data_IF_797070692148
#
_entry.id   IF_797070692148
#
_cell.length_a   1.000
_cell.length_b   1.000
_cell.length_c   1.000
_cell.angle_alpha   90.00
_cell.angle_beta   90.00
_cell.angle_gamma   90.00
#
_symmetry.space_group_name_H-M   'P 1'
#
loop_
_entity.id
_entity.type
_entity.pdbx_description
1 polymer ?
#
# COMPACT_ATOMS: atom_id res chain seq x y z
N UNK A 1 -24.26 -17.80 -13.85
CA UNK A 1 -24.98 -17.15 -12.92
C UNK A 1 -26.04 -18.02 -12.35
N UNK A 2 -26.21 -19.14 -13.36
CA UNK A 2 -27.74 -19.99 -13.11
C UNK A 2 -27.63 -20.77 -12.05
N UNK A 3 -26.87 -21.44 -11.32
CA UNK A 3 -26.20 -22.01 -10.49
C UNK A 3 -26.64 -21.92 -9.19
N UNK A 4 -27.10 -20.22 -8.80
CA UNK A 4 -26.80 -19.31 -8.26
C UNK A 4 -28.44 -19.32 -7.30
N UNK A 5 -29.01 -18.97 -8.79
CA UNK A 5 -30.82 -18.13 -8.70
C UNK A 5 -31.35 -19.23 -8.05
N UNK A 6 -31.58 -20.20 -7.53
CA UNK A 6 -32.45 -20.68 -6.45
C UNK A 6 -31.97 -20.47 -4.97
N UNK A 7 -30.72 -20.08 -4.77
CA UNK A 7 -30.07 -19.69 -3.47
C UNK A 7 -30.22 -18.48 -3.53
N UNK A 8 -30.34 -17.69 -4.15
CA UNK A 8 -30.90 -16.06 -3.99
C UNK A 8 -32.36 -16.19 -4.44
N UNK A 9 -33.18 -16.82 -4.78
CA UNK A 9 -34.87 -16.27 -4.36
C UNK A 9 -35.30 -16.91 -3.27
N UNK A 10 -33.95 -17.34 -2.32
CA UNK A 10 -34.88 -17.24 -0.66
C UNK A 10 -34.53 -16.11 0.03
N UNK A 11 -33.65 -15.11 -0.41
CA UNK A 11 -33.19 -13.91 0.00
C UNK A 11 -34.11 -12.71 -0.46
N UNK A 12 -34.66 -11.41 0.24
CA UNK A 12 -35.18 -10.57 -0.25
C UNK A 12 -33.77 -9.23 -0.52
N UNK A 13 -33.15 -9.45 -1.48
CA UNK A 13 -31.99 -8.17 -1.73
C UNK A 13 -32.40 -7.67 -2.81
N UNK A 14 -31.93 -5.78 -2.91
CA UNK A 14 -31.65 -5.05 -3.77
C UNK A 14 -30.50 -4.83 -4.28
N UNK A 15 -29.87 -4.99 -5.45
CA UNK A 15 -28.58 -4.86 -6.33
C UNK A 15 -28.19 -3.40 -6.43
N UNK A 16 -27.26 -2.66 -5.30
CA UNK A 16 -26.86 -1.63 -5.56
C UNK A 16 -25.49 -1.93 -6.11
N UNK A 17 -25.30 -0.60 -6.89
CA UNK A 17 -23.45 -0.43 -7.55
C UNK A 17 -23.10 0.24 -6.47
N UNK A 18 -21.74 0.03 -6.03
CA UNK A 18 -21.69 0.60 -5.24
C UNK A 18 -19.83 1.12 -5.84
N UNK A 19 -19.48 2.19 -6.36
CA UNK A 19 -18.13 2.57 -6.79
C UNK A 19 -17.09 2.38 -5.67
N UNK A 20 -15.84 1.51 -6.74
CA UNK A 20 -14.65 1.05 -6.30
C UNK A 20 -14.07 1.92 -5.00
N UNK A 21 -13.85 3.29 -4.93
CA UNK A 21 -13.45 4.52 -4.52
C UNK A 21 -14.39 4.23 -3.19
N UNK A 22 -15.13 3.60 -3.01
CA UNK A 22 -16.39 3.39 -1.20
C UNK A 22 -16.38 2.51 -0.81
N UNK A 23 -15.80 1.25 -1.61
CA UNK A 23 -15.62 -0.01 -1.22
C UNK A 23 -14.04 -0.57 -0.34
N UNK A 24 -13.78 0.81 -0.33
CA UNK A 24 -12.57 0.57 0.68
C UNK A 24 -12.39 -0.88 1.76
N UNK A 25 -13.17 -1.09 2.50
CA UNK A 25 -13.20 -1.55 3.48
C UNK A 25 -13.81 -2.98 3.36
N UNK A 26 -14.74 -3.24 2.42
CA UNK A 26 -14.90 -4.69 1.77
C UNK A 26 -13.75 -5.02 0.78
N UNK A 27 -13.30 -4.14 -0.08
CA UNK A 27 -11.67 -4.98 -0.76
C UNK A 27 -11.01 -5.13 0.48
N UNK A 28 -10.33 -4.10 1.52
CA UNK A 28 -9.55 -4.51 1.95
C UNK A 28 -9.29 -5.75 3.17
N UNK A 29 -11.35 -6.19 3.21
CA UNK A 29 -10.99 -7.19 4.23
C UNK A 29 -11.57 -8.60 2.78
N UNK A 30 -11.73 -8.51 1.77
CA UNK A 30 -11.61 -9.37 1.03
C UNK A 30 -10.25 -9.76 0.69
N UNK A 31 -9.45 -9.16 0.66
CA UNK A 31 -7.92 -9.20 0.23
C UNK A 31 -7.34 -10.36 1.59
N UNK A 32 -7.95 -9.95 2.79
CA UNK A 32 -7.14 -10.91 4.08
C UNK A 32 -7.92 -12.48 3.99
N UNK A 33 -6.95 -13.49 3.53
CA UNK A 33 -7.76 -14.76 3.77
C UNK A 33 -7.23 -15.32 4.95
N UNK A 34 -6.78 -14.40 6.04
CA UNK A 34 -6.49 -14.67 7.74
C UNK A 34 -7.26 -14.43 8.27
N UNK A 35 -8.65 -13.51 7.49
CA UNK A 35 -9.27 -12.73 8.62
C UNK A 35 -10.56 -13.99 8.55
N UNK A 36 -10.60 -14.10 10.03
CA UNK A 36 -11.61 -15.04 11.05
C UNK A 36 -12.43 -13.92 11.92
N UNK A 37 -13.39 -13.95 11.42
CA UNK A 37 -14.64 -12.77 12.38
C UNK A 37 -14.24 -13.30 13.47
N UNK A 38 -14.42 -14.92 13.52
CA UNK A 38 -14.49 -14.92 15.20
C UNK A 38 -13.46 -14.72 16.00
N UNK A 39 -12.09 -14.46 15.56
CA UNK A 39 -10.71 -13.91 16.23
C UNK A 39 -10.66 -12.67 17.06
N UNK A 40 -11.13 -11.66 15.60
CA UNK A 40 -11.28 -10.70 16.27
C UNK A 40 -12.66 -9.77 17.34
N UNK A 41 -13.72 -10.74 16.96
CA UNK A 41 -14.62 -10.42 18.08
C UNK A 41 -14.44 -11.45 19.46
N UNK A 42 -13.65 -10.97 19.71
CA UNK A 42 -13.35 -11.56 20.92
C UNK A 42 -14.17 -12.50 21.91
N UNK A 43 -14.72 -14.20 21.85
CA UNK A 43 -15.89 -14.57 22.27
C UNK A 43 -16.47 -13.84 23.84
N UNK A 44 -17.23 -13.06 23.82
CA UNK A 44 -17.86 -12.60 24.75
C UNK A 44 -18.96 -13.66 25.06
N UNK A 45 -18.66 -14.74 25.44
CA UNK A 45 -19.41 -15.77 26.44
C UNK A 45 -20.37 -14.81 27.31
N UNK A 46 -21.79 -14.53 26.72
CA UNK A 46 -22.52 -13.99 27.24
C UNK A 46 -23.01 -15.71 28.26
N UNK A 47 -23.17 -16.05 29.27
CA UNK A 47 -23.58 -16.87 30.07
C UNK A 47 -24.93 -16.37 30.44
N UNK A 48 -25.94 -16.13 29.32
CA UNK A 48 -27.53 -16.15 29.49
C UNK A 48 -28.37 -16.99 29.05
N UNK A 49 -29.07 -18.05 29.59
CA UNK A 49 -29.99 -18.91 29.76
C UNK A 49 -31.10 -18.59 29.27
N UNK A 50 -31.36 -18.36 28.12
CA UNK A 50 -32.99 -18.03 27.67
C UNK A 50 -32.98 -18.28 26.38
N UNK A 51 -33.43 -19.26 25.77
CA UNK A 51 -34.04 -19.56 24.65
C UNK A 51 -35.21 -18.74 24.12
N UNK A 52 -34.37 -17.64 22.74
CA UNK A 52 -35.19 -17.28 22.08
C UNK A 52 -34.20 -16.52 20.90
N UNK A 53 -34.47 -17.35 19.44
CA UNK A 53 -33.69 -16.66 18.38
C UNK A 53 -34.42 -15.34 17.64
N UNK A 54 -33.88 -14.33 18.17
CA UNK A 54 -33.61 -13.09 17.38
C UNK A 54 -33.07 -11.61 17.71
N UNK A 55 -31.91 -12.03 18.52
CA UNK A 55 -31.12 -10.88 18.93
C UNK A 55 -29.88 -10.55 18.06
N UNK A 56 -30.53 -9.89 17.01
CA UNK A 56 -29.65 -8.97 15.77
C UNK A 56 -28.21 -7.75 16.46
N UNK A 57 -27.38 -8.81 17.07
CA UNK A 57 -25.84 -7.94 17.69
C UNK A 57 -25.75 -6.77 16.65
N UNK A 58 -26.33 -5.51 17.67
CA UNK A 58 -25.94 -4.41 17.39
C UNK A 58 -24.56 -4.14 17.35
N UNK A 59 -24.08 -4.49 16.47
CA UNK A 59 -22.06 -3.77 16.35
C UNK A 59 -22.12 -2.19 16.57
N UNK A 60 -22.26 -2.52 17.87
CA UNK A 60 -21.52 -0.84 18.08
C UNK A 60 -20.22 -0.53 17.49
N UNK A 61 -19.34 0.01 17.08
CA UNK A 61 -18.10 -0.29 16.67
C UNK A 61 -17.28 1.25 17.69
N UNK A 62 -17.57 0.43 19.32
CA UNK A 62 -16.61 1.45 20.42
C UNK A 62 -15.55 0.70 20.19
N UNK A 63 -14.85 1.04 19.58
CA UNK A 63 -13.37 0.22 20.04
C UNK A 63 -12.21 0.35 18.80
N UNK A 64 -12.82 1.26 17.81
CA UNK A 64 -11.15 1.93 16.81
C UNK A 64 -10.60 2.92 17.63
N UNK A 65 -9.88 2.12 18.53
CA UNK A 65 -8.63 3.28 19.56
C UNK A 65 -7.60 3.08 17.69
N UNK A 66 -7.85 4.17 17.04
CA UNK A 66 -6.29 4.70 16.12
C UNK A 66 -5.32 4.57 17.38
N UNK A 67 -4.94 3.51 17.92
CA UNK A 67 -3.71 3.13 18.36
C UNK A 67 -2.39 3.34 17.21
N UNK A 68 -1.94 4.95 17.09
CA UNK A 68 -1.12 5.30 16.57
C UNK A 68 0.30 4.41 16.55
N UNK A 69 0.03 3.30 16.45
CA UNK A 69 1.41 2.72 16.16
C UNK A 69 2.24 3.45 15.09
N UNK A 70 3.28 4.13 16.26
CA UNK A 70 4.46 4.39 15.22
C UNK A 70 5.05 3.15 15.08
N UNK A 71 5.62 3.09 14.11
CA UNK A 71 6.52 1.91 13.71
C UNK A 71 7.90 2.10 14.06
N UNK A 72 7.92 0.95 15.03
CA UNK A 72 9.41 0.72 15.92
C UNK A 72 10.25 1.25 14.82
N UNK A 73 10.55 0.56 13.78
CA UNK A 73 11.48 0.69 12.79
C UNK A 73 11.28 2.56 11.86
N UNK A 74 12.11 3.41 11.76
CA UNK A 74 11.61 4.01 10.72
C UNK A 74 12.24 3.41 9.28
N UNK A 75 11.62 3.17 8.65
CA UNK A 75 11.46 2.47 6.97
C UNK A 75 12.44 3.16 6.43
N UNK A 76 12.78 4.91 6.41
CA UNK A 76 13.20 5.60 5.72
C UNK A 76 14.56 5.23 5.86
N UNK A 77 15.27 5.33 7.36
CA UNK A 77 16.67 5.32 7.35
C UNK A 77 16.62 3.87 7.09
N UNK A 78 16.07 2.97 7.22
CA UNK A 78 16.62 1.24 6.29
C UNK A 78 17.13 0.91 5.35
N UNK A 79 16.39 1.72 4.16
CA UNK A 79 16.28 2.03 2.89
C UNK A 79 17.43 2.48 2.59
N UNK A 80 17.73 3.45 3.45
CA UNK A 80 18.88 4.94 2.78
C UNK A 80 20.29 3.64 3.45
N UNK A 81 19.84 3.21 4.44
CA UNK A 81 21.46 2.47 4.82
C UNK A 81 21.49 1.28 3.85
N UNK A 82 20.43 0.45 3.25
CA UNK A 82 20.65 -0.78 1.94
C UNK A 82 21.47 -0.42 1.19
N UNK A 83 21.48 1.29 0.78
CA UNK A 83 21.72 1.80 -0.53
C UNK A 83 23.30 1.93 -0.45
N UNK A 84 23.94 1.85 0.98
CA UNK A 84 25.02 1.69 0.69
C UNK A 84 25.81 0.25 0.80
N UNK A 85 25.19 -1.12 1.02
CA UNK A 85 25.19 -1.83 0.53
C UNK A 85 24.94 -2.38 -0.50
N UNK A 86 24.68 -1.77 -1.54
CA UNK A 86 24.73 -2.33 -3.08
C UNK A 86 25.51 -1.52 -4.12
N UNK A 87 26.54 -1.84 -4.63
CA UNK A 87 27.49 -1.32 -5.67
C UNK A 87 26.98 -0.42 -6.84
N UNK A 88 25.84 -0.67 -7.25
CA UNK A 88 25.24 -0.01 -8.06
C UNK A 88 24.76 1.67 -7.43
N UNK A 89 23.47 1.47 -6.44
CA UNK A 89 23.30 1.96 -5.91
C UNK A 89 24.22 3.44 -5.01
N UNK A 90 25.30 2.69 -4.12
CA UNK A 90 26.53 3.40 -3.84
C UNK A 90 27.33 4.64 -5.23
N UNK A 91 26.97 3.97 -6.39
CA UNK A 91 27.16 4.61 -7.50
C UNK A 91 26.53 5.31 -8.26
N UNK A 92 25.28 5.44 -8.24
CA UNK A 92 24.25 6.35 -8.60
C UNK A 92 24.29 7.46 -7.32
N UNK A 93 24.26 7.10 -6.12
CA UNK A 93 24.30 8.09 -5.00
C UNK A 93 25.36 9.51 -4.83
N UNK A 94 26.85 8.70 -5.05
CA UNK A 94 28.00 8.84 -5.46
C UNK A 94 27.78 9.92 -6.59
N UNK A 95 27.39 10.02 -7.96
CA UNK A 95 27.22 10.50 -8.69
C UNK A 95 26.16 11.96 -8.60
N UNK A 96 25.22 11.58 -7.73
CA UNK A 96 23.99 12.39 -7.63
C UNK A 96 24.55 13.57 -6.73
N UNK A 97 25.43 13.03 -5.46
CA UNK A 97 25.71 13.73 -4.75
C UNK A 97 27.04 14.55 -5.03
N UNK A 98 27.90 13.78 -5.99
CA UNK A 98 28.71 14.62 -6.79
C UNK A 98 28.84 14.30 -8.31
N UNK A 99 28.46 15.24 -9.34
CA UNK A 99 28.21 15.25 -10.21
C UNK A 99 30.42 15.52 -11.30
N UNK A 100 30.15 14.20 -11.72
CA UNK A 100 31.87 14.58 -12.01
C UNK A 100 32.21 13.31 -12.96
N UNK A 101 32.59 13.61 -13.96
CA UNK A 101 32.90 12.45 -15.64
C UNK A 101 33.95 11.08 -14.95
N UNK A 102 34.65 11.24 -13.76
CA UNK A 102 34.70 9.83 -12.59
C UNK A 102 33.61 9.15 -12.28
N UNK A 103 32.97 9.59 -11.20
CA UNK A 103 31.82 8.93 -11.02
C UNK A 103 30.43 8.68 -11.79
N UNK A 104 30.12 9.48 -13.41
CA UNK A 104 29.78 8.93 -14.06
C UNK A 104 30.33 7.60 -14.92
N UNK A 105 31.74 7.67 -15.08
CA UNK A 105 33.09 6.50 -15.37
C UNK A 105 32.74 5.10 -14.58
N UNK A 106 32.48 5.41 -12.96
CA UNK A 106 32.54 4.43 -12.58
C UNK A 106 30.89 3.47 -12.33
N UNK A 107 29.99 4.34 -13.01
CA UNK A 107 28.55 3.65 -13.33
C UNK A 107 28.68 2.93 -14.45
N UNK A 108 27.93 1.63 -14.51
CA UNK A 108 27.55 0.31 -15.47
C UNK A 108 27.37 1.43 -16.72
N UNK A 109 27.25 1.12 -18.27
CA UNK A 109 26.92 1.82 -19.31
C UNK A 109 25.48 1.88 -19.00
N UNK A 110 24.36 0.53 -18.35
CA UNK A 110 23.73 0.70 -18.85
C UNK A 110 22.33 1.96 -17.23
N UNK A 111 23.05 1.83 -16.20
CA UNK A 111 23.24 2.79 -15.47
C UNK A 111 23.38 4.00 -15.84
N UNK A 112 24.31 4.85 -16.42
CA UNK A 112 24.43 5.76 -17.37
C UNK A 112 23.81 6.57 -18.14
N UNK A 113 22.96 5.74 -18.51
CA UNK A 113 22.16 5.70 -19.87
C UNK A 113 20.74 6.02 -18.96
N UNK A 114 20.32 5.16 -17.78
CA UNK A 114 18.71 6.34 -17.36
C UNK A 114 19.35 7.06 -15.74
N UNK A 115 20.24 7.28 -15.53
CA UNK A 115 21.06 8.24 -14.59
C UNK A 115 20.25 9.61 -14.52
N UNK A 116 19.48 10.08 -15.69
CA UNK A 116 18.57 11.60 -15.46
C UNK A 116 17.67 10.92 -15.39
N UNK A 117 17.26 9.81 -15.18
CA UNK A 117 15.74 9.36 -14.56
C UNK A 117 15.74 9.11 -12.81
N UNK A 118 17.05 9.46 -12.18
CA UNK A 118 16.87 9.19 -10.56
C UNK A 118 17.63 10.97 -10.41
N UNK A 119 17.13 11.12 -9.21
CA UNK A 119 17.10 12.07 -8.54
C UNK A 119 16.98 12.03 -7.08
N UNK A 120 17.35 12.96 -6.10
CA UNK A 120 17.64 12.25 -4.51
C UNK A 120 16.67 13.74 -3.85
N UNK A 121 15.57 12.96 -3.37
CA UNK A 121 14.93 13.76 -2.49
C UNK A 121 15.20 13.76 -1.11
N UNK A 122 16.29 14.18 -0.40
CA UNK A 122 17.24 14.03 0.71
C UNK A 122 18.01 13.15 1.01
N UNK A 123 18.14 11.91 1.12
CA UNK A 123 18.77 11.02 1.33
C UNK A 123 17.87 9.68 0.66
N UNK A 124 17.15 9.78 0.20
CA UNK A 124 16.00 9.07 -0.78
C UNK A 124 16.22 8.89 -2.37
N UNK A 125 16.52 7.89 -2.65
CA UNK A 125 16.81 7.98 -4.38
C UNK A 125 15.23 7.56 -5.23
N UNK A 126 14.87 8.20 -6.08
CA UNK A 126 13.76 8.39 -6.10
C UNK A 126 14.21 8.67 -8.38
N UNK A 127 12.99 7.66 -8.47
CA UNK A 127 12.91 7.03 -10.13
C UNK A 127 11.69 7.50 -10.98
N UNK A 128 12.15 8.84 -11.65
CA UNK A 128 11.30 9.10 -12.73
C UNK A 128 10.59 7.98 -13.47
N UNK A 129 9.10 8.07 -13.41
CA UNK A 129 8.50 6.98 -14.68
C UNK A 129 8.60 7.86 -15.53
N UNK A 130 8.06 9.32 -15.66
CA UNK A 130 7.77 10.18 -16.90
C UNK A 130 9.22 10.48 -17.62
N UNK A 131 9.41 10.12 -18.80
CA UNK A 131 10.44 10.86 -19.20
C UNK A 131 10.28 12.58 -19.37
N UNK A 132 10.66 13.39 -18.75
CA UNK A 132 10.61 14.50 -19.21
C UNK A 132 11.14 15.06 -20.27
N UNK A 133 10.49 14.97 -21.38
CA UNK A 133 10.98 15.77 -22.54
C UNK A 133 10.42 17.24 -22.26
N UNK A 134 11.52 17.93 -21.36
CA UNK A 134 11.59 19.49 -21.68
C UNK A 134 11.64 19.45 -22.95
N UNK A 135 10.43 19.74 -23.54
CA UNK A 135 9.97 19.87 -25.31
C UNK A 135 10.45 21.76 -24.83
N UNK A 136 11.60 22.31 -25.52
CA UNK A 136 11.61 23.75 -26.37
C UNK A 136 10.67 24.44 -26.44
N UNK A 137 9.45 24.87 -26.00
CA UNK A 137 8.91 25.93 -26.84
C UNK A 137 8.76 27.41 -25.45
N UNK A 138 9.43 28.54 -25.74
CA UNK A 138 9.51 29.53 -25.71
C UNK A 138 10.55 30.51 -26.66
N UNK A 139 9.92 30.48 -28.09
CA UNK A 139 10.64 31.93 -28.75
C UNK A 139 9.97 31.78 -29.98
N UNK A 140 8.79 32.40 -29.96
CA UNK A 140 8.46 33.14 -30.71
C UNK A 140 7.61 34.53 -30.50
#
# INVERSE_FOLDING_TARGET
>A
MARWLSFFAEYNFVVHYKPGKNNILVDALSRRPDYDPRTVLGRQVIDDDDEDDDRCAVFIASGINLTNVSPEVDLRGEIVAAYADDAVYAGILAYLRAPSDETLGALSRNTRNQIGRYHLDGDMLCYNIVRCSSSRRAQR
#
